data_IF_589197991898
#
_entry.id   IF_589197991898
#
_cell.length_a   1.000
_cell.length_b   1.000
_cell.length_c   1.000
_cell.angle_alpha   90.00
_cell.angle_beta   90.00
_cell.angle_gamma   90.00
#
_symmetry.space_group_name_H-M   'P 1'
#
loop_
_entity.id
_entity.type
_entity.pdbx_description
1 polymer ?
#
# COMPACT_ATOMS: atom_id res chain seq x y z
N UNK A 1 28.47 -0.46 -4.74
CA UNK A 1 26.70 -1.55 -4.19
C UNK A 1 25.96 -0.22 -3.16
N UNK A 2 24.98 0.06 -3.17
CA UNK A 2 24.18 0.92 -2.44
C UNK A 2 23.10 -0.09 -1.28
N UNK A 3 23.34 0.18 -0.14
CA UNK A 3 22.65 -0.66 0.82
C UNK A 3 21.19 -0.44 0.76
N UNK A 4 20.24 -1.61 0.36
CA UNK A 4 18.75 -1.47 0.13
C UNK A 4 18.10 -1.70 2.08
N UNK A 5 17.42 -0.93 1.70
CA UNK A 5 16.81 -0.51 3.38
C UNK A 5 15.21 -0.84 3.11
N UNK A 6 14.04 -1.62 4.30
CA UNK A 6 12.74 -1.48 4.05
C UNK A 6 12.15 -0.06 4.93
N UNK A 7 11.99 1.08 4.57
CA UNK A 7 11.41 2.06 5.40
C UNK A 7 10.25 2.03 6.08
N UNK A 8 9.44 1.18 4.86
CA UNK A 8 7.96 1.05 5.94
C UNK A 8 7.26 -0.04 5.22
N UNK A 9 6.38 -0.84 6.06
CA UNK A 9 5.64 -1.56 5.19
C UNK A 9 3.72 -1.47 6.06
N UNK A 10 3.39 -2.02 5.00
CA UNK A 10 1.50 -1.95 5.69
C UNK A 10 0.73 -2.85 4.49
N UNK A 11 -0.29 -3.62 5.00
CA UNK A 11 -1.19 -4.46 4.29
C UNK A 11 -2.74 -4.19 4.93
N UNK A 12 -3.20 -4.68 3.70
CA UNK A 12 -4.84 -4.45 4.37
C UNK A 12 -5.12 -5.67 5.38
N UNK A 13 -6.40 -5.72 5.53
CA UNK A 13 -7.09 -6.31 6.49
C UNK A 13 -7.30 -7.35 5.34
N UNK A 14 -7.50 -9.17 5.80
CA UNK A 14 -8.03 -10.34 5.29
C UNK A 14 -9.25 -10.51 5.43
N UNK A 15 -9.97 -10.30 4.26
CA UNK A 15 -11.44 -10.62 4.55
C UNK A 15 -12.00 -12.04 4.21
N UNK A 16 -12.87 -12.45 4.66
CA UNK A 16 -13.21 -13.88 4.16
C UNK A 16 -13.65 -13.85 2.75
N UNK A 17 -13.80 -15.16 1.92
CA UNK A 17 -14.25 -14.39 0.34
C UNK A 17 -15.94 -14.98 0.45
N UNK A 18 -16.23 -14.47 -0.65
CA UNK A 18 -17.57 -14.41 -0.68
C UNK A 18 -18.85 -13.16 0.41
N UNK A 19 -18.40 -13.79 1.58
CA UNK A 19 -19.04 -13.06 2.61
C UNK A 19 -17.67 -12.24 3.90
N UNK A 20 -16.88 -11.75 2.90
CA UNK A 20 -15.87 -10.85 3.35
C UNK A 20 -16.26 -9.39 3.33
N UNK A 21 -15.82 -8.38 4.00
CA UNK A 21 -16.01 -6.87 4.06
C UNK A 21 -15.47 -6.25 2.71
N UNK A 22 -14.55 -7.26 1.66
CA UNK A 22 -14.04 -7.09 0.42
C UNK A 22 -14.65 -7.16 -0.63
N UNK A 23 -16.06 -8.01 -0.85
CA UNK A 23 -16.52 -8.72 -1.97
C UNK A 23 -17.18 -7.64 -3.02
N UNK A 24 -17.08 -6.60 -2.11
CA UNK A 24 -17.48 -5.18 -3.60
C UNK A 24 -16.30 -4.08 -3.50
N UNK A 25 -15.28 -4.56 -3.48
CA UNK A 25 -13.90 -3.71 -3.00
C UNK A 25 -12.99 -4.43 -4.77
N UNK A 26 -12.75 -3.50 -5.33
CA UNK A 26 -11.92 -3.54 -6.43
C UNK A 26 -10.32 -3.64 -6.04
N UNK A 27 -9.66 -4.97 -6.35
CA UNK A 27 -8.31 -5.05 -5.68
C UNK A 27 -7.40 -3.71 -5.87
N UNK A 28 -7.61 -3.28 -7.11
CA UNK A 28 -6.89 -1.88 -7.62
C UNK A 28 -6.96 -0.52 -6.20
N UNK A 29 -8.38 -0.28 -6.37
CA UNK A 29 -9.22 0.67 -5.02
C UNK A 29 -8.37 0.04 -3.66
N UNK A 30 -8.19 -1.04 -3.27
CA UNK A 30 -7.27 -1.76 -2.32
C UNK A 30 -5.92 -1.09 -2.58
N UNK A 31 -5.25 -1.69 -3.42
CA UNK A 31 -4.16 -1.19 -3.97
C UNK A 31 -3.91 0.11 -3.62
N UNK A 32 -4.78 1.20 -3.97
CA UNK A 32 -4.79 2.55 -4.14
C UNK A 32 -4.61 3.02 -2.54
N UNK A 33 -5.66 2.62 -1.74
CA UNK A 33 -5.81 2.75 -0.63
C UNK A 33 -4.72 2.80 0.47
N UNK A 34 -4.20 1.01 0.08
CA UNK A 34 -2.84 1.19 0.86
C UNK A 34 -1.32 1.43 0.48
N UNK A 35 -1.13 2.29 -0.78
CA UNK A 35 -0.27 2.90 -1.35
C UNK A 35 -0.23 4.28 -0.56
N UNK A 36 -1.85 5.11 -0.52
CA UNK A 36 -1.96 6.54 -0.33
C UNK A 36 -1.18 6.46 1.63
N UNK A 37 -1.80 5.47 2.06
CA UNK A 37 -1.62 5.19 3.36
C UNK A 37 -0.27 5.39 3.83
N UNK A 38 0.48 4.05 3.20
CA UNK A 38 1.91 4.42 3.34
C UNK A 38 2.72 5.39 2.77
N UNK A 39 2.04 6.45 1.53
CA UNK A 39 3.28 7.89 1.58
C UNK A 39 2.46 8.67 2.37
N UNK A 40 1.13 8.67 3.67
CA UNK A 40 1.11 9.42 4.62
C UNK A 40 1.66 9.12 5.43
N UNK A 41 1.77 7.59 5.71
CA UNK A 41 2.92 7.24 7.27
C UNK A 41 4.44 7.98 7.09
N UNK A 42 4.79 8.11 5.63
CA UNK A 42 6.55 8.80 5.14
C UNK A 42 6.15 9.92 5.49
N UNK A 43 5.75 11.29 5.90
CA UNK A 43 5.58 12.47 5.16
C UNK A 43 6.68 12.90 4.25
N UNK A 44 8.11 12.46 5.19
CA UNK A 44 9.26 13.52 4.43
C UNK A 44 9.58 12.76 2.90
N UNK A 45 8.94 11.83 2.20
CA UNK A 45 9.25 11.51 1.49
C UNK A 45 8.32 11.44 0.05
N UNK A 46 8.81 12.60 -0.67
CA UNK A 46 8.50 13.06 -2.09
C UNK A 46 7.96 11.70 -2.86
N UNK A 47 6.29 11.79 -3.22
CA UNK A 47 6.11 10.24 -3.88
C UNK A 47 6.92 10.81 -5.55
N UNK A 48 7.15 11.12 -5.85
CA UNK A 48 8.12 11.66 -7.41
C UNK A 48 9.35 10.86 -7.58
N UNK A 49 9.85 10.43 -6.12
CA UNK A 49 10.71 9.72 -6.49
C UNK A 49 10.99 8.00 -6.10
N UNK A 50 9.91 7.68 -6.53
CA UNK A 50 9.29 5.98 -6.27
C UNK A 50 9.58 6.08 -7.70
N UNK A 51 10.26 5.34 -8.12
CA UNK A 51 10.94 4.84 -9.87
C UNK A 51 9.91 3.69 -10.12
N UNK A 52 9.53 3.28 -9.25
CA UNK A 52 8.44 1.78 -10.15
C UNK A 52 7.67 1.17 -8.94
N UNK A 53 6.70 0.24 -9.34
CA UNK A 53 5.51 -0.12 -8.76
C UNK A 53 5.16 -1.44 -9.00
#
# INVERSE_FOLDING_TARGET
MREAYIVAGFRTAVAKAKKGGFRFYRPDDLAADVINHLLKSVPELDPKRVDDL
#
